data_IF_626997299213
#
_entry.id   IF_626997299213
#
_cell.length_a   1.000
_cell.length_b   1.000
_cell.length_c   1.000
_cell.angle_alpha   90.00
_cell.angle_beta   90.00
_cell.angle_gamma   90.00
#
_symmetry.space_group_name_H-M   'P 1'
#
loop_
_entity.id
_entity.type
_entity.pdbx_description
1 polymer ?
#
# COMPACT_ATOMS: atom_id res chain seq x y z
N UNK A 1 20.10 -8.02 29.18
CA UNK A 1 19.34 -6.71 28.36
C UNK A 1 18.14 -6.72 27.54
N UNK A 2 16.93 -6.70 28.10
CA UNK A 2 15.99 -7.30 27.08
C UNK A 2 15.80 -5.72 26.00
N UNK A 3 15.67 -6.02 24.81
CA UNK A 3 15.50 -5.05 23.59
C UNK A 3 14.14 -5.24 23.16
N UNK A 4 13.06 -4.39 23.18
CA UNK A 4 11.70 -4.21 22.81
C UNK A 4 11.77 -3.27 21.48
N UNK A 5 11.37 -3.46 20.11
CA UNK A 5 11.32 -2.71 18.93
C UNK A 5 10.18 -2.85 18.78
N UNK A 6 9.35 -0.92 18.75
CA UNK A 6 8.04 -1.28 18.58
C UNK A 6 7.57 -0.77 17.48
N UNK A 7 7.15 -1.66 16.69
CA UNK A 7 6.12 -1.37 15.47
C UNK A 7 4.35 -1.52 16.19
N UNK A 8 3.65 -0.45 15.25
CA UNK A 8 2.82 0.68 16.27
C UNK A 8 1.69 -0.26 16.70
N UNK A 9 1.77 -1.89 16.54
CA UNK A 9 0.42 -2.39 17.28
C UNK A 9 1.22 -4.04 17.73
N UNK A 10 2.22 -4.02 17.98
CA UNK A 10 3.10 -5.75 18.06
C UNK A 10 4.38 -5.14 18.70
N UNK A 11 4.59 -5.57 20.33
CA UNK A 11 5.62 -5.78 20.40
C UNK A 11 6.34 -7.18 20.90
N UNK A 12 7.87 -7.10 20.01
CA UNK A 12 8.59 -8.26 20.11
C UNK A 12 9.63 -7.84 21.18
N UNK A 13 9.36 -8.85 22.25
CA UNK A 13 10.47 -9.38 23.41
C UNK A 13 11.56 -10.20 23.00
N UNK A 14 12.21 -9.56 23.80
CA UNK A 14 13.71 -10.87 23.64
C UNK A 14 14.30 -10.39 25.02
N UNK A 15 14.53 -11.71 25.23
CA UNK A 15 14.74 -11.78 26.87
C UNK A 15 16.06 -12.60 27.20
N UNK A 16 17.38 -12.71 27.50
CA UNK A 16 18.32 -13.82 28.17
C UNK A 16 19.34 -14.62 26.71
N UNK A 17 18.63 -13.63 25.68
CA UNK A 17 19.39 -13.99 24.40
C UNK A 17 20.96 -13.06 23.73
N UNK A 18 21.57 -13.33 23.12
CA UNK A 18 22.93 -12.77 23.03
C UNK A 18 23.21 -12.99 21.09
N UNK A 19 23.89 -12.19 20.73
CA UNK A 19 23.99 -11.79 19.23
C UNK A 19 22.97 -12.34 18.47
N UNK A 20 21.95 -11.65 18.65
CA UNK A 20 20.58 -11.69 17.57
C UNK A 20 20.55 -10.34 17.12
N UNK A 21 19.91 -10.68 15.47
CA UNK A 21 18.86 -9.74 14.48
C UNK A 21 17.85 -9.70 14.34
N UNK A 22 16.99 -9.05 14.88
CA UNK A 22 15.70 -8.63 14.91
C UNK A 22 15.05 -7.82 14.31
N UNK A 23 14.52 -8.07 13.44
CA UNK A 23 14.16 -7.37 12.10
C UNK A 23 12.48 -7.63 12.34
N UNK A 24 11.84 -6.50 12.50
CA UNK A 24 9.98 -6.51 12.32
C UNK A 24 9.56 -5.59 11.33
N UNK A 25 8.65 -5.93 10.24
CA UNK A 25 8.88 -5.10 9.16
C UNK A 25 7.19 -5.50 8.82
N UNK A 26 6.47 -5.79 10.42
CA UNK A 26 4.75 -5.75 10.33
C UNK A 26 3.93 -6.56 9.65
N UNK A 27 4.68 -7.44 8.65
CA UNK A 27 4.30 -8.65 7.55
C UNK A 27 5.22 -9.96 8.27
N UNK A 28 6.27 -9.58 8.45
CA UNK A 28 6.72 -10.36 9.24
C UNK A 28 8.51 -10.25 10.06
N UNK A 29 8.57 -11.09 10.72
CA UNK A 29 9.74 -11.20 12.05
C UNK A 29 10.79 -11.84 11.60
N UNK A 30 11.86 -11.31 11.40
CA UNK A 30 13.05 -11.94 10.88
C UNK A 30 14.00 -12.24 12.61
N UNK A 31 14.14 -13.44 13.02
CA UNK A 31 15.24 -13.51 13.98
C UNK A 31 16.38 -14.10 13.47
N UNK A 32 17.38 -13.68 13.42
CA UNK A 32 18.96 -14.14 13.05
C UNK A 32 19.79 -14.44 14.29
N UNK A 33 20.50 -15.28 14.30
CA UNK A 33 21.92 -15.09 14.70
C UNK A 33 22.58 -14.30 13.40
N UNK A 34 23.51 -12.93 14.57
CA UNK A 34 24.27 -12.30 13.90
C UNK A 34 25.25 -12.86 12.99
N UNK A 35 25.78 -13.50 13.42
CA UNK A 35 27.15 -14.09 12.13
C UNK A 35 26.34 -15.23 11.16
N UNK A 36 25.58 -15.59 11.35
CA UNK A 36 24.58 -15.78 10.46
C UNK A 36 23.67 -15.38 9.63
N UNK A 37 23.12 -14.09 9.77
CA UNK A 37 22.60 -13.02 8.89
C UNK A 37 22.60 -13.39 7.06
N UNK A 38 23.75 -13.23 6.92
CA UNK A 38 23.85 -13.61 5.21
C UNK A 38 23.42 -14.52 4.62
N UNK A 39 22.98 -15.69 5.37
CA UNK A 39 22.08 -16.53 5.36
C UNK A 39 20.30 -16.49 5.01
N UNK A 40 20.31 -14.72 5.05
CA UNK A 40 18.59 -14.69 5.18
C UNK A 40 18.18 -14.73 4.17
N UNK A 41 19.16 -15.33 2.68
CA UNK A 41 19.06 -14.91 1.15
C UNK A 41 18.07 -16.19 0.86
N UNK A 42 18.47 -17.29 1.84
CA UNK A 42 18.23 -18.60 1.78
C UNK A 42 16.78 -18.78 2.31
N UNK A 43 16.41 -18.08 2.70
CA UNK A 43 14.85 -17.60 3.58
C UNK A 43 14.08 -16.80 2.79
N UNK A 44 14.06 -16.28 1.88
CA UNK A 44 14.23 -15.26 1.12
C UNK A 44 13.72 -16.24 -0.14
N UNK A 45 14.66 -17.08 -0.45
CA UNK A 45 14.21 -18.54 -1.28
C UNK A 45 13.08 -19.63 -1.54
N UNK A 46 13.25 -19.60 -0.08
CA UNK A 46 12.27 -21.01 0.60
C UNK A 46 10.72 -20.28 0.52
N UNK A 47 10.60 -19.13 1.14
CA UNK A 47 9.12 -18.54 0.83
C UNK A 47 8.74 -17.95 -0.56
N UNK A 48 9.83 -18.02 -1.29
CA UNK A 48 9.40 -17.76 -2.84
C UNK A 48 8.77 -18.90 -3.47
N UNK A 49 9.65 -20.12 -3.02
CA UNK A 49 8.98 -21.64 -3.75
C UNK A 49 7.77 -21.71 -3.42
N UNK A 50 7.28 -21.62 -1.97
CA UNK A 50 5.82 -21.94 -1.46
C UNK A 50 5.15 -20.64 -1.89
N UNK A 51 5.17 -19.89 -2.83
CA UNK A 51 4.32 -19.00 -3.29
C UNK A 51 3.93 -17.95 -1.68
N UNK A 52 5.07 -17.65 -0.44
CA UNK A 52 4.39 -16.85 0.38
C UNK A 52 4.09 -15.57 0.14
N UNK A 53 2.93 -15.02 0.44
CA UNK A 53 2.74 -13.43 -0.10
C UNK A 53 4.55 -12.49 0.75
N UNK A 54 4.68 -12.83 2.26
CA UNK A 54 5.79 -11.90 2.36
C UNK A 54 6.91 -12.09 1.61
N UNK A 55 7.30 -12.96 0.94
CA UNK A 55 8.66 -12.78 -0.07
C UNK A 55 8.11 -12.09 -1.25
N UNK A 56 7.12 -11.51 -1.71
CA UNK A 56 6.83 -10.89 -3.16
C UNK A 56 6.27 -9.47 -2.25
N UNK A 57 5.42 -9.26 -2.04
CA UNK A 57 4.73 -8.05 -1.20
C UNK A 57 4.73 -7.60 0.57
N UNK A 58 5.65 -6.52 0.02
CA UNK A 58 5.23 -5.65 1.15
C UNK A 58 4.33 -5.09 1.69
N UNK A 59 3.72 -5.37 2.97
CA UNK A 59 2.13 -4.69 3.23
C UNK A 59 2.73 -2.69 3.06
N UNK A 60 3.09 -2.21 2.87
CA UNK A 60 3.51 -1.04 2.48
C UNK A 60 4.46 -0.64 1.06
N UNK A 61 4.17 -0.25 -0.22
CA UNK A 61 4.56 -0.13 -0.79
C UNK A 61 4.93 1.62 -1.15
N UNK A 62 6.21 2.08 -1.34
CA UNK A 62 6.35 3.45 -1.87
C UNK A 62 6.47 3.63 -3.01
N UNK A 63 5.86 5.04 -2.98
CA UNK A 63 5.71 5.21 -4.80
C UNK A 63 6.04 6.75 -4.78
N UNK A 64 6.28 7.08 -5.94
CA UNK A 64 6.90 8.36 -6.26
C UNK A 64 5.87 9.75 -5.69
N UNK A 65 4.82 9.80 -5.76
CA UNK A 65 3.59 10.00 -5.00
C UNK A 65 3.11 9.94 -3.59
N UNK A 66 3.65 9.10 -2.82
CA UNK A 66 3.49 8.83 -1.60
C UNK A 66 3.64 7.04 -1.18
N UNK A 67 2.74 6.42 -0.65
CA UNK A 67 2.43 5.20 -0.51
C UNK A 67 0.99 4.91 -0.29
N UNK A 68 1.01 3.42 -0.26
CA UNK A 68 0.04 2.67 0.41
C UNK A 68 0.30 1.52 1.26
N UNK A 69 -0.50 1.25 2.22
CA UNK A 69 -0.47 -0.15 2.71
C UNK A 69 -1.69 -0.95 2.91
N UNK A 70 -1.04 -2.05 2.63
CA UNK A 70 -2.32 -2.98 1.95
C UNK A 70 -2.90 -3.56 3.65
N UNK A 71 -3.79 -3.31 3.99
CA UNK A 71 -4.68 -3.31 5.67
C UNK A 71 -5.41 -5.28 5.32
N UNK A 72 -5.97 -5.24 4.64
CA UNK A 72 -7.06 -6.16 4.00
C UNK A 72 -6.36 -6.94 2.62
N UNK A 73 -6.64 -8.27 2.15
CA UNK A 73 -6.31 -8.85 0.83
C UNK A 73 -6.86 -9.67 0.99
N UNK A 74 -8.68 -10.02 0.68
CA UNK A 74 -8.93 -11.12 0.45
C UNK A 74 -9.83 -11.22 -0.56
N UNK A 75 -10.79 -12.61 -0.90
CA UNK A 75 -11.05 -12.49 -2.06
C UNK A 75 -12.15 -11.84 -3.13
N UNK A 76 -12.74 -11.77 -1.93
CA UNK A 76 -13.90 -10.43 -2.50
C UNK A 76 -13.76 -8.86 -1.96
N UNK A 77 -12.59 -8.59 -1.28
CA UNK A 77 -12.19 -7.35 -1.32
C UNK A 77 -10.95 -7.17 -0.94
N UNK A 78 -10.21 -5.97 -1.31
CA UNK A 78 -8.91 -5.34 -0.76
C UNK A 78 -8.96 -3.92 -0.29
N UNK A 79 -8.73 -4.06 1.11
CA UNK A 79 -8.26 -2.92 1.61
C UNK A 79 -7.28 -1.99 1.71
N UNK A 80 -6.97 -0.85 1.29
CA UNK A 80 -5.27 0.02 1.26
C UNK A 80 -5.56 1.45 1.83
N UNK A 81 -4.52 1.65 2.64
CA UNK A 81 -4.56 3.15 2.92
C UNK A 81 -3.42 3.35 2.51
N UNK A 82 -4.19 4.59 1.69
CA UNK A 82 -3.03 5.53 1.03
C UNK A 82 -2.46 6.64 1.80
N UNK A 83 -1.42 7.07 0.99
CA UNK A 83 -0.67 8.60 1.67
C UNK A 83 -0.28 9.61 0.72
N UNK A 84 -0.98 10.08 0.39
CA UNK A 84 -0.19 11.05 -1.19
C UNK A 84 0.28 12.60 -0.88
N UNK A 85 1.24 12.56 -0.78
CA UNK A 85 2.26 13.63 -0.40
C UNK A 85 1.17 14.92 -1.35
N UNK A 86 1.86 15.64 -0.56
CA UNK A 86 1.83 17.17 -0.96
C UNK A 86 1.98 17.67 -2.50
N UNK A 87 1.01 17.96 -3.52
CA UNK A 87 1.65 18.08 -4.81
C UNK A 87 1.52 17.12 -5.94
N UNK A 88 1.34 15.99 -5.14
CA UNK A 88 1.43 14.97 -5.83
C UNK A 88 0.20 14.17 -6.41
N UNK A 89 0.37 13.45 -7.66
CA UNK A 89 -0.90 13.09 -8.11
C UNK A 89 -0.48 11.44 -8.50
N UNK A 90 -1.94 10.77 -8.66
CA UNK A 90 -1.71 9.41 -9.16
C UNK A 90 -1.94 9.39 -10.70
N UNK A 91 -1.85 8.53 -11.09
CA UNK A 91 -1.99 7.79 -12.72
C UNK A 91 -3.81 8.63 -12.86
N UNK A 92 -4.10 9.31 -14.08
CA UNK A 92 -5.84 8.92 -14.52
C UNK A 92 -5.43 7.43 -15.07
N UNK A 93 -6.45 7.01 -14.50
CA UNK A 93 -6.53 5.43 -15.04
C UNK A 93 -8.10 4.89 -14.83
N UNK A 94 -7.94 3.67 -14.94
CA UNK A 94 -9.35 2.93 -15.18
C UNK A 94 -8.88 1.35 -14.48
N UNK A 95 -10.22 0.64 -13.96
CA UNK A 95 -10.16 -0.85 -13.83
C UNK A 95 -11.18 -1.17 -14.82
N UNK A 96 -11.05 -2.68 -15.44
CA UNK A 96 -11.70 -3.46 -15.72
C UNK A 96 -12.37 -4.58 -14.73
N UNK A 97 -12.59 -5.25 -13.58
CA UNK A 97 -12.56 -5.76 -12.66
C UNK A 97 -13.26 -5.51 -11.45
N UNK A 98 -12.83 -4.49 -10.99
CA UNK A 98 -12.94 -3.57 -9.37
C UNK A 98 -13.27 -2.61 -9.47
N UNK A 99 -14.35 -2.28 -8.42
CA UNK A 99 -14.59 -0.50 -7.95
C UNK A 99 -13.93 -0.48 -6.82
N UNK A 100 -14.43 1.01 -6.65
CA UNK A 100 -13.45 1.68 -5.51
C UNK A 100 -13.85 2.49 -4.79
N UNK A 101 -13.57 2.23 -3.12
CA UNK A 101 -14.77 3.51 -2.49
C UNK A 101 -13.41 3.84 -1.81
N UNK A 102 -13.32 5.17 -1.48
CA UNK A 102 -12.58 6.31 -1.24
C UNK A 102 -13.35 6.89 -0.18
N UNK A 103 -12.38 6.99 1.01
CA UNK A 103 -12.57 7.78 2.02
C UNK A 103 -11.77 8.63 3.11
N UNK A 104 -11.61 10.32 2.56
CA UNK A 104 -10.56 10.64 2.96
C UNK A 104 -10.74 10.77 4.87
N UNK A 105 -9.39 10.95 5.17
CA UNK A 105 -9.15 10.45 6.88
C UNK A 105 -8.77 11.71 6.94
N UNK A 106 -7.74 12.31 6.44
CA UNK A 106 -7.37 13.76 6.88
C UNK A 106 -6.64 13.89 5.43
N UNK A 107 -6.38 15.86 5.69
CA UNK A 107 -6.02 16.33 3.60
C UNK A 107 -7.69 16.81 2.91
N UNK A 108 -7.21 17.21 1.73
CA UNK A 108 -8.21 17.49 1.25
C UNK A 108 -7.69 16.88 -0.28
N UNK A 109 -8.67 15.78 -0.96
CA UNK A 109 -8.14 14.92 -1.67
C UNK A 109 -9.04 15.67 -2.87
N UNK A 110 -8.68 15.83 -4.13
CA UNK A 110 -9.23 16.67 -4.97
C UNK A 110 -9.11 14.92 -6.53
N UNK A 111 -10.02 15.24 -7.24
CA UNK A 111 -11.08 14.15 -7.61
C UNK A 111 -11.31 14.09 -8.86
N UNK A 112 -11.02 13.26 -9.66
CA UNK A 112 -11.69 13.30 -11.14
C UNK A 112 -12.30 12.09 -11.18
N UNK A 113 -13.21 12.05 -11.77
CA UNK A 113 -14.33 10.56 -11.98
C UNK A 113 -15.36 10.74 -13.18
N UNK A 114 -14.59 10.44 -14.25
CA UNK A 114 -15.34 10.59 -15.65
C UNK A 114 -14.74 12.14 -16.02
N UNK A 115 -15.92 12.88 -16.70
CA UNK A 115 -16.06 14.26 -16.59
C UNK A 115 -15.88 14.65 -15.63
N UNK A 116 -16.42 14.61 -14.07
CA UNK A 116 -16.17 15.46 -12.83
C UNK A 116 -14.78 15.82 -12.03
N UNK A 117 -15.26 16.67 -11.65
CA UNK A 117 -13.58 17.24 -10.71
C UNK A 117 -14.60 17.69 -9.66
N UNK A 118 -13.96 17.07 -8.56
CA UNK A 118 -14.48 17.67 -6.97
C UNK A 118 -13.72 17.48 -6.16
N UNK A 119 -13.37 18.01 -5.06
CA UNK A 119 -12.20 17.71 -3.62
C UNK A 119 -13.37 17.10 -2.37
N UNK A 120 -12.96 15.94 -2.04
CA UNK A 120 -13.31 15.27 -0.98
C UNK A 120 -12.67 16.02 0.73
N UNK A 121 -13.11 16.69 1.28
CA UNK A 121 -12.69 16.66 2.21
C UNK A 121 -12.69 15.68 3.62
N UNK A 122 -11.53 15.47 4.49
CA UNK A 122 -12.22 15.01 5.45
C UNK A 122 -13.22 14.42 5.76
N UNK A 123 -13.65 13.03 6.08
CA UNK A 123 -14.42 12.42 6.26
C UNK A 123 -15.51 12.12 5.04
N UNK A 124 -14.96 12.68 4.04
CA UNK A 124 -15.94 12.29 3.21
C UNK A 124 -15.60 11.26 1.86
N UNK A 125 -16.75 10.99 1.44
CA UNK A 125 -16.51 9.62 0.58
C UNK A 125 -16.88 9.94 -0.85
N UNK A 126 -16.22 8.76 -1.65
CA UNK A 126 -16.76 8.92 -2.89
C UNK A 126 -16.31 7.54 -3.73
N UNK A 127 -17.78 6.34 -4.45
CA UNK A 127 -17.44 5.54 -5.31
C UNK A 127 -16.36 5.44 -6.79
N UNK A 128 -16.20 5.03 -6.65
CA UNK A 128 -15.60 4.76 -8.53
C UNK A 128 -15.77 3.45 -8.88
N UNK A 129 -16.76 3.31 -9.93
CA UNK A 129 -17.52 2.32 -10.42
C UNK A 129 -16.55 1.59 -11.28
N UNK A 130 -16.15 0.20 -11.38
CA UNK A 130 -15.36 -0.56 -12.62
C UNK A 130 -15.66 0.73 -14.05
N UNK A 131 -14.51 -0.05 -14.86
CA UNK A 131 -14.61 1.09 -16.27
C UNK A 131 -14.69 2.60 -16.34
N UNK A 132 -14.80 3.46 -14.96
CA UNK A 132 -14.36 4.40 -14.95
C UNK A 132 -13.19 5.22 -14.96
N UNK A 133 -12.89 6.06 -15.91
CA UNK A 133 -11.68 7.13 -15.84
C UNK A 133 -11.65 7.89 -14.34
N UNK A 134 -10.57 7.24 -13.83
CA UNK A 134 -10.64 8.31 -12.54
C UNK A 134 -9.12 8.91 -12.07
N UNK A 135 -8.60 9.81 -11.10
CA UNK A 135 -7.96 10.03 -10.61
C UNK A 135 -7.93 10.99 -8.96
N UNK A 136 -7.20 10.48 -8.94
CA UNK A 136 -6.69 11.47 -7.09
C UNK A 136 -5.82 12.46 -7.21
N UNK A 137 -5.37 13.53 -6.64
CA UNK A 137 -4.72 14.41 -6.72
C UNK A 137 -4.75 15.26 -5.05
N UNK A 138 -3.21 15.55 -4.72
CA UNK A 138 -3.06 16.04 -3.39
C UNK A 138 -2.86 17.73 -4.19
N UNK A 139 -3.60 18.27 -4.29
CA UNK A 139 -3.67 20.21 -4.45
C UNK A 139 -2.87 20.66 -3.04
N UNK A 140 -2.68 20.33 -2.04
CA UNK A 140 -3.15 20.85 -0.42
C UNK A 140 -1.04 20.86 -0.18
N UNK A 141 -1.12 21.51 1.29
CA UNK A 141 0.25 21.49 1.75
C UNK A 141 0.97 20.14 2.61
N UNK A 142 -0.15 19.70 3.18
CA UNK A 142 -0.31 18.16 4.05
C UNK A 142 -0.60 17.16 3.16
N UNK A 143 -0.18 16.04 3.81
CA UNK A 143 -0.42 14.50 3.23
C UNK A 143 -1.87 14.66 3.34
N UNK A 144 -2.24 14.17 2.10
CA UNK A 144 -3.82 12.88 2.44
C UNK A 144 -3.48 11.93 2.87
N UNK A 145 -4.40 11.46 3.55
CA UNK A 145 -4.78 10.12 3.85
C UNK A 145 -6.03 9.75 3.43
N UNK A 146 -6.25 8.61 3.28
CA UNK A 146 -7.20 7.83 2.87
C UNK A 146 -7.50 6.52 2.82
N UNK A 147 -8.92 5.76 3.04
CA UNK A 147 -8.88 4.15 3.07
C UNK A 147 -9.54 3.93 1.50
N UNK A 148 -8.90 3.48 0.77
CA UNK A 148 -9.38 2.61 -0.52
C UNK A 148 -10.01 1.53 -0.19
N UNK A 149 -11.15 0.77 -0.46
CA UNK A 149 -11.61 -0.21 -0.41
C UNK A 149 -11.94 -0.82 -2.00
N UNK A 150 -11.81 -1.92 -2.10
CA UNK A 150 -11.50 -2.41 -3.52
C UNK A 150 -12.52 -3.10 -3.58
N UNK A 151 -13.85 -3.51 -4.18
CA UNK A 151 -14.56 -4.55 -4.64
C UNK A 151 -14.36 -5.04 -5.81
N UNK A 152 -14.70 -6.69 -6.18
CA UNK A 152 -14.87 -7.25 -7.72
C UNK A 152 -14.28 -8.37 -7.51
N UNK A 153 -14.03 -9.34 -8.50
CA UNK A 153 -13.26 -10.48 -8.96
C UNK A 153 -11.75 -10.72 -8.62
N UNK A 154 -11.40 -9.21 -9.07
CA UNK A 154 -9.73 -9.21 -9.55
C UNK A 154 -8.91 -8.17 -9.02
N UNK A 155 -8.46 -8.18 -8.25
CA UNK A 155 -7.26 -6.96 -7.32
C UNK A 155 -5.70 -7.00 -7.75
N UNK A 156 -5.57 -7.25 -8.93
CA UNK A 156 -3.81 -7.34 -9.46
C UNK A 156 -3.89 -6.05 -9.79
N UNK A 157 -2.71 -5.59 -9.90
CA UNK A 157 -1.84 -4.59 -10.25
C UNK A 157 -2.21 -3.80 -12.46
N UNK A 158 -2.37 -5.51 -12.71
CA UNK A 158 -2.19 -5.54 -14.43
C UNK A 158 -3.84 -5.34 -14.51
N UNK A 159 -4.81 -4.87 -13.78
CA UNK A 159 -6.18 -4.53 -13.67
C UNK A 159 -5.77 -3.32 -14.05
N UNK A 160 -4.96 -2.53 -13.62
CA UNK A 160 -4.60 -1.05 -13.96
C UNK A 160 -4.34 -0.54 -15.41
N UNK A 161 -5.41 -0.01 -15.93
CA UNK A 161 -5.02 0.41 -17.25
C UNK A 161 -4.92 2.09 -17.17
N UNK A 162 -3.73 2.53 -17.40
CA UNK A 162 -3.22 3.91 -16.90
C UNK A 162 -3.52 4.36 -18.35
N UNK A 163 -3.88 5.71 -18.17
CA UNK A 163 -3.52 6.97 -19.36
C UNK A 163 -3.69 7.80 -19.32
N UNK A 164 -3.09 8.47 -18.18
CA UNK A 164 -1.74 9.78 -17.94
C UNK A 164 -1.04 9.21 -16.57
N UNK A 165 0.53 9.52 -16.84
CA UNK A 165 1.26 9.04 -15.73
C UNK A 165 2.45 10.23 -15.64
N UNK A 166 1.98 11.07 -15.12
CA UNK A 166 3.72 12.17 -14.53
C UNK A 166 4.80 10.77 -14.48
N UNK A 167 5.24 10.13 -13.14
CA UNK A 167 6.13 9.12 -13.56
C UNK A 167 6.50 7.98 -14.43
N UNK A 168 5.65 7.96 -15.83
CA UNK A 168 6.53 7.52 -16.77
C UNK A 168 5.73 5.73 -16.96
N UNK A 169 4.85 6.01 -16.26
CA UNK A 169 4.23 3.93 -16.00
C UNK A 169 2.95 3.42 -16.86
N UNK A 170 3.41 4.44 -18.05
CA UNK A 170 2.53 4.27 -19.14
C UNK A 170 3.22 3.20 -19.96
N UNK A 171 2.37 2.31 -20.39
CA UNK A 171 3.24 0.88 -21.36
C UNK A 171 2.39 1.49 -22.62
N UNK A 172 3.11 1.09 -23.53
CA UNK A 172 3.05 1.66 -25.26
C UNK A 172 2.51 0.54 -25.43
#
# INVERSE_FOLDING_TARGET
MALTLPHADRVVAAVGVDKLVIVDTGDAVLVADRDAAQNVGAVVDELTEWSHEAAVYHRTVHRPWGSYSVLEDADDCKVKRLVVKPGQVLSLQRHERRSEHWTVLSGAAKVRLGEREFTLQAGESTFVPARTLHRLENAGEEDVHLIEVQTGDYFGEDDIVRYEDIYGRVEE
#
